data_IF_794577322837
#
_entry.id   IF_794577322837
#
_cell.length_a   1.000
_cell.length_b   1.000
_cell.length_c   1.000
_cell.angle_alpha   90.00
_cell.angle_beta   90.00
_cell.angle_gamma   90.00
#
_symmetry.space_group_name_H-M   'P 1'
#
loop_
_entity.id
_entity.type
_entity.pdbx_description
1 polymer ?
#
# COMPACT_ATOMS: atom_id res chain seq x y z
N UNK A 1 53.19 -22.43 64.89
CA UNK A 1 51.76 -22.53 65.48
C UNK A 1 50.62 -22.84 64.42
N UNK A 2 49.82 -23.97 64.68
CA UNK A 2 48.93 -24.54 64.61
C UNK A 2 48.86 -24.98 62.63
N UNK A 3 48.77 -26.07 62.35
CA UNK A 3 48.46 -27.35 63.29
C UNK A 3 46.66 -27.84 62.75
N UNK A 4 46.35 -28.45 62.26
CA UNK A 4 45.37 -29.58 62.46
C UNK A 4 45.11 -29.96 60.67
N UNK A 5 45.20 -31.19 60.15
CA UNK A 5 44.88 -32.30 60.57
C UNK A 5 43.45 -32.22 59.89
N UNK A 6 42.68 -32.66 59.02
CA UNK A 6 42.67 -33.97 58.15
C UNK A 6 41.75 -34.69 58.63
N UNK A 7 41.02 -35.18 56.89
CA UNK A 7 40.26 -36.13 57.16
C UNK A 7 39.71 -36.76 55.49
N UNK A 8 40.22 -37.85 54.81
CA UNK A 8 39.61 -38.29 53.23
C UNK A 8 38.19 -39.11 53.92
N UNK A 9 37.71 -39.33 52.86
CA UNK A 9 36.43 -40.11 52.58
C UNK A 9 36.17 -40.34 50.81
N UNK A 10 36.35 -41.31 50.24
CA UNK A 10 35.75 -42.12 49.10
C UNK A 10 34.35 -42.23 48.96
N UNK A 11 33.57 -41.90 47.95
CA UNK A 11 33.04 -42.36 47.00
C UNK A 11 31.80 -41.85 46.17
N UNK A 12 31.89 -42.49 45.22
CA UNK A 12 30.87 -42.79 43.83
C UNK A 12 30.85 -41.80 42.40
N UNK A 13 31.37 -41.98 41.73
CA UNK A 13 30.87 -42.48 40.34
C UNK A 13 29.61 -41.94 40.37
N UNK A 14 29.35 -40.62 38.96
CA UNK A 14 28.78 -41.01 37.68
C UNK A 14 29.05 -39.90 36.74
N UNK A 15 29.71 -40.36 35.67
CA UNK A 15 29.98 -40.40 34.44
C UNK A 15 29.07 -39.44 33.80
N UNK A 16 30.11 -37.90 33.46
CA UNK A 16 30.08 -37.62 32.24
C UNK A 16 30.82 -37.58 31.18
N UNK A 17 30.96 -38.25 30.29
CA UNK A 17 32.06 -38.21 29.30
C UNK A 17 31.75 -36.73 28.48
N UNK A 18 33.33 -36.07 29.18
CA UNK A 18 34.10 -35.08 28.18
C UNK A 18 35.16 -35.74 27.35
N UNK A 19 34.75 -35.84 25.92
CA UNK A 19 35.49 -35.89 24.71
C UNK A 19 36.25 -34.31 24.40
N UNK A 20 37.39 -33.89 24.26
CA UNK A 20 37.88 -32.80 24.02
C UNK A 20 38.58 -32.69 22.79
N UNK A 21 38.66 -31.20 22.68
CA UNK A 21 40.08 -30.94 21.53
C UNK A 21 39.11 -30.95 19.57
N UNK A 22 39.31 -29.62 19.77
CA UNK A 22 40.17 -28.73 18.50
C UNK A 22 40.52 -29.37 17.48
N UNK A 23 40.40 -28.49 15.94
CA UNK A 23 40.22 -27.21 15.86
C UNK A 23 40.20 -27.14 14.20
N UNK A 24 39.24 -25.70 13.72
CA UNK A 24 40.10 -25.08 12.70
C UNK A 24 38.93 -24.82 12.47
N UNK A 25 38.89 -23.17 12.59
CA UNK A 25 38.40 -21.79 11.50
C UNK A 25 37.78 -22.04 10.29
N UNK A 26 36.55 -20.82 10.52
CA UNK A 26 35.97 -19.94 9.79
C UNK A 26 34.53 -19.23 10.15
N UNK A 27 34.50 -18.64 11.06
CA UNK A 27 33.64 -17.18 10.55
C UNK A 27 32.61 -17.42 9.98
N UNK A 28 31.30 -16.53 10.43
CA UNK A 28 30.24 -15.99 10.36
C UNK A 28 29.31 -16.82 9.75
N UNK A 29 28.23 -17.02 10.98
CA UNK A 29 27.31 -16.36 11.64
C UNK A 29 25.68 -16.15 10.95
N UNK A 30 25.09 -16.87 10.90
CA UNK A 30 23.65 -16.67 11.58
C UNK A 30 22.51 -16.66 9.83
N UNK A 31 22.61 -17.62 9.69
CA UNK A 31 21.26 -18.29 8.60
C UNK A 31 20.73 -18.57 9.24
N UNK A 32 19.04 -17.56 9.98
CA UNK A 32 17.56 -17.90 10.32
C UNK A 32 17.29 -18.33 9.29
N UNK A 33 17.11 -19.97 8.96
CA UNK A 33 16.46 -20.22 7.99
C UNK A 33 14.96 -20.65 8.99
N UNK A 34 13.74 -19.58 8.72
CA UNK A 34 12.54 -20.02 8.74
C UNK A 34 11.98 -20.36 7.86
N UNK A 35 12.23 -21.88 7.98
CA UNK A 35 10.77 -22.59 6.47
C UNK A 35 9.74 -21.88 6.62
N UNK A 36 9.53 -21.52 5.29
CA UNK A 36 8.12 -21.18 4.99
C UNK A 36 7.55 -22.22 4.20
N UNK A 37 6.72 -22.53 4.44
CA UNK A 37 5.96 -23.69 4.24
C UNK A 37 5.36 -22.86 2.58
N UNK A 38 5.54 -23.16 1.37
CA UNK A 38 5.25 -23.10 0.27
C UNK A 38 3.68 -23.67 0.10
N UNK A 39 2.99 -22.73 0.54
CA UNK A 39 1.30 -22.96 0.16
C UNK A 39 1.39 -22.50 -1.52
N UNK A 40 1.59 -23.93 -1.92
CA UNK A 40 0.95 -23.74 -3.70
C UNK A 40 -0.34 -24.15 -3.20
N UNK A 41 -1.17 -22.85 -3.84
CA UNK A 41 -2.63 -22.67 -4.06
C UNK A 41 -3.06 -23.24 -5.09
N UNK A 42 -3.45 -24.52 -5.18
CA UNK A 42 -3.90 -25.24 -6.16
C UNK A 42 -5.30 -24.40 -6.93
N UNK A 43 -5.12 -23.88 -8.02
CA UNK A 43 -6.11 -23.55 -8.92
C UNK A 43 -7.26 -24.28 -8.64
N UNK A 44 -8.39 -23.63 -8.03
CA UNK A 44 -10.10 -24.47 -8.19
C UNK A 44 -10.25 -24.27 -9.29
N UNK A 45 -10.66 -24.59 -10.42
CA UNK A 45 -11.36 -24.55 -11.53
C UNK A 45 -12.51 -24.22 -10.72
N UNK A 46 -12.97 -22.72 -11.06
CA UNK A 46 -14.90 -22.70 -10.45
C UNK A 46 -15.41 -23.04 -11.89
N UNK A 47 -16.45 -24.21 -11.65
CA UNK A 47 -16.97 -24.94 -13.15
C UNK A 47 -18.32 -23.85 -12.48
N UNK A 48 -18.61 -22.80 -13.40
CA UNK A 48 -20.61 -22.36 -13.23
C UNK A 48 -21.55 -22.90 -14.34
N UNK A 49 -22.82 -23.95 -13.83
CA UNK A 49 -23.48 -24.43 -14.60
C UNK A 49 -24.32 -23.06 -14.74
N UNK A 50 -24.53 -22.79 -16.29
CA UNK A 50 -25.60 -21.84 -17.08
C UNK A 50 -26.59 -22.48 -17.12
N UNK A 51 -27.65 -22.32 -16.64
CA UNK A 51 -29.27 -22.97 -16.60
C UNK A 51 -29.78 -21.33 -17.76
N UNK A 52 -29.75 -22.00 -18.88
CA UNK A 52 -30.63 -21.38 -19.90
C UNK A 52 -31.78 -21.80 -19.99
N UNK A 53 -32.58 -20.76 -19.72
CA UNK A 53 -34.17 -21.16 -19.62
C UNK A 53 -34.57 -20.71 -21.29
N UNK A 54 -35.25 -21.55 -21.95
CA UNK A 54 -35.96 -21.64 -23.31
C UNK A 54 -37.24 -20.90 -22.97
N UNK A 55 -37.79 -20.23 -23.49
CA UNK A 55 -39.26 -19.24 -23.34
C UNK A 55 -39.55 -19.60 -24.79
N UNK A 56 -40.51 -20.01 -24.73
CA UNK A 56 -40.95 -20.32 -25.89
C UNK A 56 -42.39 -19.15 -26.58
N UNK A 57 -41.92 -18.25 -26.98
CA UNK A 57 -42.22 -17.69 -28.10
C UNK A 57 -42.21 -16.05 -28.65
N UNK A 58 -41.49 -16.05 -30.10
CA UNK A 58 -41.29 -14.55 -30.27
C UNK A 58 -42.47 -13.09 -30.19
N UNK A 59 -42.04 -12.01 -30.01
CA UNK A 59 -42.87 -11.50 -30.28
C UNK A 59 -43.45 -10.60 -31.64
N UNK A 60 -44.48 -10.30 -32.01
CA UNK A 60 -44.40 -9.57 -33.32
C UNK A 60 -45.82 -8.54 -33.19
N UNK A 61 -45.06 -7.41 -33.27
CA UNK A 61 -45.79 -5.99 -33.72
C UNK A 61 -47.07 -5.75 -33.67
N UNK A 62 -47.10 -4.20 -33.30
CA UNK A 62 -48.32 -3.10 -33.20
C UNK A 62 -49.24 -2.89 -34.56
N UNK A 63 -50.50 -2.66 -34.84
CA UNK A 63 -51.18 -1.97 -35.84
C UNK A 63 -52.45 -1.79 -34.85
N UNK A 64 -52.26 -0.10 -34.92
CA UNK A 64 -53.42 0.59 -34.77
C UNK A 64 -54.43 0.70 -35.40
N UNK A 65 -55.79 0.59 -34.99
CA UNK A 65 -56.82 1.38 -35.12
C UNK A 65 -58.10 1.04 -34.87
N UNK A 66 -58.84 1.80 -34.15
CA UNK A 66 -60.15 2.12 -34.12
C UNK A 66 -61.24 0.76 -33.21
N UNK A 67 -62.54 2.16 -33.08
CA UNK A 67 -63.37 1.91 -31.92
C UNK A 67 -64.21 0.50 -32.24
N UNK A 68 -64.69 -0.10 -31.03
CA UNK A 68 -66.62 -0.42 -30.91
C UNK A 68 -66.70 -0.80 -29.32
N UNK A 69 -67.76 0.08 -28.66
CA UNK A 69 -68.12 -0.24 -27.65
C UNK A 69 -69.06 -1.09 -27.29
N UNK A 70 -69.37 -2.27 -27.43
CA UNK A 70 -70.40 -2.77 -26.71
C UNK A 70 -70.24 -3.85 -25.27
N UNK A 71 -70.88 -3.36 -24.39
CA UNK A 71 -71.11 -3.81 -22.88
C UNK A 71 -72.71 -4.38 -23.47
N UNK A 72 -73.10 -5.87 -22.80
CA UNK A 72 -73.97 -5.97 -22.57
C UNK A 72 -73.97 -6.36 -21.18
N UNK A 73 -74.58 -5.58 -20.34
CA UNK A 73 -75.38 -5.32 -19.16
C UNK A 73 -77.20 -6.21 -19.07
N UNK A 74 -77.12 -7.07 -19.11
CA UNK A 74 -78.82 -7.32 -19.30
C UNK A 74 -79.34 -7.82 -17.46
N UNK A 75 -79.75 -6.64 -17.00
CA UNK A 75 -79.96 -7.01 -15.27
C UNK A 75 -81.57 -5.92 -15.46
N UNK A 76 -83.14 -5.83 -15.51
CA UNK A 76 -83.85 -5.28 -15.02
C UNK A 76 -84.68 -5.28 -16.63
N UNK A 77 -86.02 -5.63 -16.53
CA UNK A 77 -86.75 -5.37 -15.85
C UNK A 77 -88.53 -5.93 -15.93
N UNK A 78 -89.22 -6.53 -15.16
CA UNK A 78 -90.53 -6.78 -14.87
C UNK A 78 -90.80 -5.55 -14.92
N UNK A 79 -92.40 -5.85 -15.78
CA UNK A 79 -93.37 -4.36 -14.84
C UNK A 79 -94.66 -5.59 -15.51
N UNK A 80 -94.92 -5.75 -14.00
CA UNK A 80 -96.51 -5.78 -13.59
C UNK A 80 -97.58 -4.72 -14.15
N UNK A 81 -98.78 -5.30 -14.34
CA UNK A 81 -100.19 -4.80 -13.80
C UNK A 81 -101.53 -6.17 -13.46
N UNK A 82 -101.37 -6.24 -12.26
CA UNK A 82 -101.71 -5.80 -10.95
C UNK A 82 -103.63 -4.81 -11.45
N UNK A 83 -104.15 -5.95 -11.10
CA UNK A 83 -105.27 -5.68 -10.12
C UNK A 83 -105.92 -6.75 -9.45
N UNK A 84 -106.33 -5.95 -7.77
CA UNK A 84 -107.04 -6.43 -6.82
C UNK A 84 -107.85 -5.80 -6.48
N UNK A 85 -108.89 -6.36 -5.30
CA UNK A 85 -109.55 -5.46 -4.34
C UNK A 85 -111.33 -4.97 -4.99
N UNK A 86 -111.97 -4.78 -4.21
CA UNK A 86 -112.77 -5.71 -3.06
C UNK A 86 -114.61 -5.40 -3.25
N UNK A 87 -114.95 -6.22 -2.11
CA UNK A 87 -116.29 -5.97 -1.44
C UNK A 87 -117.37 -7.15 -1.16
N UNK A 88 -117.52 -7.27 0.44
CA UNK A 88 -118.75 -7.66 0.92
C UNK A 88 -120.19 -7.70 -0.11
N UNK A 89 -120.97 -9.09 0.44
CA UNK A 89 -121.93 -8.27 1.48
C UNK A 89 -122.89 -9.80 1.45
N UNK A 90 -123.19 -9.87 2.87
CA UNK A 90 -123.64 -11.36 4.00
C UNK A 90 -125.14 -11.72 3.55
N UNK A 91 -125.80 -12.48 4.04
CA UNK A 91 -126.89 -13.22 4.76
C UNK A 91 -128.19 -13.22 4.35
N UNK A 92 -128.95 -14.47 4.66
CA UNK A 92 -129.83 -14.52 4.81
C UNK A 92 -130.92 -16.02 4.29
N UNK A 93 -131.60 -16.85 5.27
CA UNK A 93 -132.31 -17.80 5.14
C UNK A 93 -133.61 -18.08 4.40
N UNK A 94 -134.03 -18.67 4.02
CA UNK A 94 -135.29 -19.75 3.86
C UNK A 94 -136.87 -18.27 3.80
N UNK A 95 -137.99 -19.36 3.42
CA UNK A 95 -138.44 -20.51 2.22
C UNK A 95 -139.61 -20.82 1.60
N UNK A 96 -139.64 -21.80 0.75
CA UNK A 96 -140.94 -22.18 0.72
C UNK A 96 -141.93 -21.95 -1.00
N UNK A 97 -142.66 -23.31 -0.96
CA UNK A 97 -143.84 -23.72 -2.05
C UNK A 97 -143.93 -23.79 -3.73
N UNK A 98 -143.94 -25.11 -3.89
CA UNK A 98 -144.92 -25.76 -4.64
C UNK A 98 -145.09 -25.64 -6.08
N UNK A 99 -144.57 -26.80 -6.91
CA UNK A 99 -145.32 -28.11 -7.17
C UNK A 99 -146.07 -27.71 -8.70
N UNK A 100 -146.35 -28.60 -10.09
CA UNK A 100 -146.95 -29.66 -9.78
C UNK A 100 -146.71 -30.26 -11.21
N UNK A 101 -146.93 -31.66 -11.64
CA UNK A 101 -147.70 -32.68 -12.54
C UNK A 101 -147.47 -33.03 -13.72
N UNK A 102 -148.35 -34.28 -13.82
CA UNK A 102 -148.92 -35.20 -14.06
C UNK A 102 -148.90 -36.67 -14.59
N UNK A 103 -148.71 -37.60 -14.02
CA UNK A 103 -149.88 -38.79 -13.92
C UNK A 103 -149.77 -39.49 -15.57
N UNK A 104 -150.48 -40.81 -15.06
CA UNK A 104 -150.97 -41.91 -14.25
C UNK A 104 -151.06 -43.14 -14.63
N UNK A 105 -151.21 -43.82 -13.24
CA UNK A 105 -152.20 -45.15 -13.68
C UNK A 105 -151.28 -46.49 -13.72
N UNK A 106 -151.82 -47.55 -13.53
CA UNK A 106 -151.54 -48.58 -12.64
C UNK A 106 -152.42 -49.82 -13.25
N UNK A 107 -152.40 -50.66 -13.52
CA UNK A 107 -152.72 -52.17 -13.79
C UNK A 107 -152.38 -53.13 -14.94
N UNK A 108 -152.39 -54.37 -14.78
CA UNK A 108 -151.24 -55.22 -14.78
C UNK A 108 -150.99 -56.25 -15.88
N UNK A 109 -149.88 -56.79 -16.66
CA UNK A 109 -149.65 -58.32 -16.26
C UNK A 109 -148.74 -58.58 -16.77
N UNK A 110 -147.98 -59.07 -15.39
CA UNK A 110 -147.02 -60.48 -15.13
C UNK A 110 -147.30 -60.98 -16.77
N UNK A 111 -145.71 -60.70 -17.38
CA UNK A 111 -145.17 -61.95 -16.61
C UNK A 111 -143.91 -61.70 -17.46
N UNK A 112 -143.19 -60.83 -17.60
CA UNK A 112 -141.61 -60.05 -17.75
C UNK A 112 -141.11 -59.32 -16.85
N UNK A 113 -141.76 -58.93 -16.15
CA UNK A 113 -141.25 -57.93 -14.66
C UNK A 113 -139.96 -58.26 -13.57
N UNK A 114 -139.89 -59.86 -14.01
CA UNK A 114 -139.02 -60.51 -13.52
C UNK A 114 -137.46 -59.84 -14.10
N UNK A 115 -137.48 -60.31 -15.56
CA UNK A 115 -136.45 -59.87 -16.26
C UNK A 115 -136.32 -58.61 -16.14
N UNK A 116 -136.88 -57.63 -16.27
CA UNK A 116 -136.76 -55.89 -16.33
C UNK A 116 -135.87 -55.87 -14.53
N UNK A 117 -136.53 -56.67 -13.57
CA UNK A 117 -135.99 -56.08 -12.42
C UNK A 117 -134.31 -56.77 -12.40
N UNK A 118 -134.17 -58.08 -13.23
CA UNK A 118 -133.37 -58.19 -13.18
C UNK A 118 -132.34 -57.90 -14.03
N UNK A 119 -132.92 -57.24 -14.94
CA UNK A 119 -132.04 -56.33 -15.73
C UNK A 119 -131.11 -55.34 -15.30
N UNK A 120 -132.45 -54.51 -14.64
CA UNK A 120 -132.08 -53.39 -13.78
C UNK A 120 -130.77 -53.13 -12.54
N UNK A 121 -131.13 -54.42 -12.05
CA UNK A 121 -130.40 -55.22 -10.89
C UNK A 121 -128.87 -55.45 -11.37
N UNK A 122 -128.43 -56.34 -12.18
CA UNK A 122 -128.00 -56.54 -13.35
C UNK A 122 -127.08 -55.10 -13.70
N UNK A 123 -128.01 -54.02 -13.74
CA UNK A 123 -127.31 -52.77 -14.42
C UNK A 123 -126.65 -52.11 -13.29
N UNK A 124 -127.01 -52.01 -12.55
CA UNK A 124 -126.82 -51.27 -11.54
C UNK A 124 -125.91 -51.83 -11.02
N UNK A 125 -125.85 -53.43 -10.56
CA UNK A 125 -124.27 -54.32 -9.85
C UNK A 125 -123.35 -53.81 -11.07
N UNK A 126 -123.99 -53.83 -12.34
CA UNK A 126 -122.51 -53.86 -13.12
C UNK A 126 -122.04 -52.46 -13.38
N UNK A 127 -122.96 -51.07 -13.02
CA UNK A 127 -122.18 -49.36 -12.68
C UNK A 127 -121.45 -49.75 -11.71
N UNK A 128 -122.04 -50.39 -10.50
CA UNK A 128 -121.57 -50.82 -9.44
C UNK A 128 -120.05 -50.77 -9.48
N UNK A 129 -120.06 -52.17 -9.98
CA UNK A 129 -118.60 -52.69 -10.68
C UNK A 129 -117.79 -52.00 -10.96
N UNK A 130 -118.26 -51.21 -11.93
CA UNK A 130 -117.76 -50.39 -13.40
C UNK A 130 -117.07 -49.12 -12.29
N UNK A 131 -117.69 -48.50 -11.01
CA UNK A 131 -117.48 -47.51 -10.60
C UNK A 131 -116.69 -48.18 -9.25
N UNK A 132 -116.26 -49.17 -8.97
CA UNK A 132 -115.74 -49.87 -7.91
C UNK A 132 -114.22 -49.88 -8.59
N UNK A 133 -114.61 -50.38 -9.50
CA UNK A 133 -112.85 -51.03 -10.40
C UNK A 133 -112.53 -49.61 -11.09
N UNK A 134 -112.89 -48.31 -11.61
CA UNK A 134 -112.61 -47.10 -11.83
C UNK A 134 -112.07 -46.56 -10.81
N UNK A 135 -112.66 -46.48 -10.14
CA UNK A 135 -112.76 -45.80 -8.81
C UNK A 135 -111.22 -46.49 -7.88
N UNK A 136 -111.19 -47.65 -8.16
CA UNK A 136 -109.88 -48.39 -7.48
C UNK A 136 -108.85 -48.61 -8.06
N UNK A 137 -109.19 -48.45 -9.74
CA UNK A 137 -107.73 -47.90 -10.59
C UNK A 137 -107.66 -46.07 -10.50
N UNK A 138 -108.18 -45.50 -10.49
CA UNK A 138 -107.53 -43.94 -10.37
C UNK A 138 -106.79 -43.88 -8.60
N UNK A 139 -107.96 -44.18 -7.90
CA UNK A 139 -107.04 -44.44 -6.43
C UNK A 139 -105.67 -45.07 -6.83
N UNK A 140 -105.37 -46.01 -7.23
CA UNK A 140 -104.37 -47.00 -7.51
C UNK A 140 -103.17 -45.65 -8.05
N UNK A 141 -103.59 -45.09 -9.66
CA UNK A 141 -102.80 -43.89 -9.66
C UNK A 141 -102.86 -43.06 -8.97
N UNK A 142 -103.31 -42.60 -8.31
CA UNK A 142 -103.48 -42.04 -7.00
C UNK A 142 -101.58 -41.50 -6.05
N UNK A 143 -102.28 -42.83 -5.52
CA UNK A 143 -100.93 -43.44 -5.04
C UNK A 143 -99.65 -43.63 -5.76
N UNK A 144 -99.60 -43.85 -6.71
CA UNK A 144 -98.39 -44.09 -7.44
C UNK A 144 -97.97 -42.41 -7.72
N UNK A 145 -98.34 -41.79 -8.19
CA UNK A 145 -98.44 -40.01 -8.22
C UNK A 145 -97.80 -39.89 -6.86
N UNK A 146 -98.59 -39.84 -5.42
CA UNK A 146 -98.14 -39.44 -4.21
C UNK A 146 -96.77 -40.11 -3.99
N UNK A 147 -96.45 -41.44 -4.06
CA UNK A 147 -95.41 -41.98 -3.98
C UNK A 147 -93.72 -41.37 -4.63
N UNK A 148 -94.25 -41.37 -6.24
CA UNK A 148 -93.49 -40.06 -7.14
C UNK A 148 -93.10 -38.89 -6.44
N UNK A 149 -94.30 -37.86 -6.08
CA UNK A 149 -94.09 -36.85 -5.28
C UNK A 149 -93.57 -36.85 -4.40
N UNK A 150 -93.73 -37.58 -3.45
CA UNK A 150 -92.77 -37.77 -2.02
C UNK A 150 -91.65 -38.37 -2.44
N UNK A 151 -90.93 -39.06 -3.48
CA UNK A 151 -89.32 -39.22 -3.93
C UNK A 151 -88.80 -37.83 -4.48
N UNK A 152 -89.51 -37.30 -5.33
CA UNK A 152 -89.42 -35.53 -5.71
C UNK A 152 -89.52 -35.09 -4.36
N UNK A 153 -89.50 -34.75 -3.70
CA UNK A 153 -89.54 -34.10 -2.00
C UNK A 153 -88.57 -34.77 -1.73
N UNK A 154 -88.12 -35.74 -1.19
CA UNK A 154 -86.85 -36.07 -1.11
C UNK A 154 -85.30 -35.89 -1.43
N UNK A 155 -85.70 -36.01 -3.15
CA UNK A 155 -84.46 -35.54 -3.96
C UNK A 155 -84.26 -34.04 -3.72
N UNK A 156 -85.66 -33.47 -3.43
CA UNK A 156 -85.25 -32.03 -3.64
C UNK A 156 -84.85 -31.11 -2.47
N UNK A 157 -85.49 -31.69 -1.06
CA UNK A 157 -84.91 -31.91 0.57
C UNK A 157 -83.04 -32.20 0.35
N UNK A 158 -82.51 -33.06 -0.54
CA UNK A 158 -81.14 -33.45 -0.58
C UNK A 158 -80.44 -32.07 -1.71
N UNK A 159 -80.85 -32.06 -2.52
CA UNK A 159 -80.42 -30.74 -3.32
C UNK A 159 -80.33 -29.63 -2.80
N UNK A 160 -81.29 -29.25 -1.95
CA UNK A 160 -81.21 -28.17 -1.04
C UNK A 160 -80.05 -28.34 0.09
N UNK A 161 -80.01 -29.39 0.68
CA UNK A 161 -78.78 -29.31 1.73
C UNK A 161 -77.49 -29.26 1.21
N UNK A 162 -77.07 -30.45 0.02
CA UNK A 162 -75.68 -30.46 -0.62
C UNK A 162 -76.00 -28.72 -1.40
N UNK A 163 -76.34 -27.95 -1.91
CA UNK A 163 -76.60 -26.37 -1.70
C UNK A 163 -75.48 -25.47 -0.89
N UNK A 164 -76.63 -25.69 0.28
CA UNK A 164 -75.58 -25.47 1.96
C UNK A 164 -74.48 -25.83 1.88
N UNK A 165 -74.35 -26.95 1.80
CA UNK A 165 -72.91 -27.59 1.60
C UNK A 165 -71.65 -26.76 0.82
N UNK A 166 -72.09 -26.86 -0.02
CA UNK A 166 -71.67 -26.16 -1.42
C UNK A 166 -71.03 -24.88 -1.03
N UNK A 167 -72.60 -24.37 -0.74
CA UNK A 167 -72.30 -22.26 -0.22
C UNK A 167 -70.90 -22.32 1.19
N UNK A 168 -71.11 -23.47 1.69
CA UNK A 168 -69.91 -23.42 3.16
C UNK A 168 -68.66 -23.37 2.28
N UNK A 169 -68.44 -24.37 1.49
CA UNK A 169 -67.13 -24.79 0.88
C UNK A 169 -66.62 -23.47 0.46
N UNK A 170 -67.53 -22.96 -0.39
CA UNK A 170 -67.25 -21.66 -1.29
C UNK A 170 -66.71 -20.59 -0.69
N UNK A 171 -67.39 -20.23 0.58
CA UNK A 171 -66.89 -19.57 1.68
C UNK A 171 -65.93 -19.89 2.34
N UNK A 172 -65.66 -21.11 2.25
CA UNK A 172 -64.31 -21.28 3.05
C UNK A 172 -62.97 -21.08 1.98
N UNK A 173 -63.43 -21.97 0.61
CA UNK A 173 -62.38 -21.49 -0.36
C UNK A 173 -62.48 -20.14 -0.31
N UNK A 174 -63.09 -18.66 -0.35
CA UNK A 174 -62.77 -17.43 -0.58
C UNK A 174 -62.20 -16.43 0.59
N UNK A 175 -62.35 -17.56 2.00
CA UNK A 175 -61.13 -17.07 2.88
C UNK A 175 -60.20 -17.54 2.80
N UNK A 176 -59.85 -18.80 2.10
CA UNK A 176 -58.74 -19.13 2.03
C UNK A 176 -57.78 -18.37 0.79
N UNK A 177 -58.33 -18.07 -0.23
CA UNK A 177 -58.26 -17.44 -1.16
C UNK A 177 -57.73 -15.71 -0.66
N UNK A 178 -58.07 -15.02 -0.27
CA UNK A 178 -57.83 -14.05 0.84
C UNK A 178 -56.56 -13.80 1.76
N UNK A 179 -56.72 -15.05 2.63
CA UNK A 179 -55.48 -15.25 3.05
C UNK A 179 -54.26 -15.35 2.47
N UNK A 180 -54.28 -16.34 1.15
CA UNK A 180 -53.11 -16.43 0.19
C UNK A 180 -52.67 -14.74 -0.43
N UNK A 181 -54.02 -14.48 -1.16
CA UNK A 181 -53.39 -12.73 -1.46
C UNK A 181 -52.91 -11.56 -0.36
N UNK A 182 -53.04 -12.21 1.00
CA UNK A 182 -52.09 -11.33 1.84
C UNK A 182 -51.04 -11.85 2.26
N UNK A 183 -50.76 -13.08 2.19
CA UNK A 183 -49.35 -13.81 2.66
C UNK A 183 -48.42 -13.43 1.39
N UNK A 184 -49.09 -13.29 0.47
CA UNK A 184 -48.19 -13.25 -1.12
C UNK A 184 -47.73 -11.83 -1.16
N UNK A 185 -48.41 -10.70 -0.48
CA UNK A 185 -48.59 -9.25 -0.35
C UNK A 185 -47.56 -9.12 0.31
N UNK A 186 -47.43 -9.95 1.63
CA UNK A 186 -45.85 -9.96 3.03
C UNK A 186 -44.98 -10.60 2.37
N UNK A 187 -45.00 -11.42 1.64
CA UNK A 187 -44.06 -11.89 1.16
C UNK A 187 -42.93 -10.74 -0.18
N UNK A 188 -43.98 -10.56 -0.71
CA UNK A 188 -43.28 -9.44 -1.96
C UNK A 188 -42.69 -8.35 -1.27
N UNK A 189 -43.33 -7.47 0.00
CA UNK A 189 -42.53 -6.46 0.80
C UNK A 189 -41.44 -7.33 1.70
N UNK A 190 -41.45 -8.70 2.11
CA UNK A 190 -39.82 -8.95 3.05
C UNK A 190 -39.12 -8.97 1.22
N UNK A 191 -39.49 -9.38 0.26
CA UNK A 191 -38.79 -9.77 -0.68
C UNK A 191 -38.11 -8.29 -1.35
N UNK A 192 -38.58 -7.34 -1.58
CA UNK A 192 -38.66 -6.19 -1.70
C UNK A 192 -37.43 -5.58 -0.21
N UNK A 193 -37.60 -5.90 0.60
CA UNK A 193 -36.77 -5.99 1.70
C UNK A 193 -35.68 -6.44 1.55
N UNK A 194 -35.38 -7.67 1.86
CA UNK A 194 -34.39 -8.20 1.16
C UNK A 194 -33.34 -7.45 0.10
N UNK A 195 -34.01 -7.52 -0.73
CA UNK A 195 -33.09 -6.93 -1.92
C UNK A 195 -32.64 -5.41 -1.75
N UNK A 196 -33.35 -4.78 -1.15
CA UNK A 196 -32.32 -3.41 -0.88
C UNK A 196 -31.25 -3.91 0.19
N UNK A 197 -31.62 -4.79 1.55
CA UNK A 197 -30.49 -5.17 2.15
C UNK A 197 -29.13 -5.65 1.34
N UNK A 198 -29.36 -6.68 0.68
CA UNK A 198 -28.48 -7.05 -0.46
C UNK A 198 -27.85 -5.76 -1.51
N UNK A 199 -28.20 -4.55 -2.30
CA UNK A 199 -27.87 -3.64 -2.35
C UNK A 199 -27.03 -2.90 -1.61
N UNK A 200 -27.31 -2.91 -0.66
CA UNK A 200 -26.25 -2.23 0.75
C UNK A 200 -25.36 -2.96 1.05
N UNK A 201 -25.54 -4.07 1.44
CA UNK A 201 -24.23 -5.09 1.12
C UNK A 201 -23.30 -4.65 0.23
N UNK A 202 -23.54 -5.16 -1.16
CA UNK A 202 -23.06 -5.03 -2.35
C UNK A 202 -22.02 -3.51 -2.46
N UNK A 203 -22.90 -2.13 -2.25
CA UNK A 203 -22.20 -1.10 -1.89
C UNK A 203 -21.18 -0.92 -1.05
N UNK A 204 -21.11 -1.33 0.30
CA UNK A 204 -20.47 -1.69 1.22
C UNK A 204 -18.97 -2.28 1.08
N UNK A 205 -19.30 -3.49 -0.25
CA UNK A 205 -18.41 -4.70 -0.44
C UNK A 205 -17.66 -4.05 -1.10
N UNK A 206 -17.80 -3.12 -1.84
CA UNK A 206 -17.63 -2.30 -3.32
C UNK A 206 -16.31 -1.25 -2.82
N UNK A 207 -16.83 -0.88 -1.69
CA UNK A 207 -15.82 0.40 -1.14
C UNK A 207 -14.89 -0.52 -0.58
N UNK A 208 -15.15 -1.50 0.10
CA UNK A 208 -13.91 -1.92 1.14
C UNK A 208 -13.41 -2.85 0.07
N UNK A 209 -13.64 -3.16 -0.79
CA UNK A 209 -12.85 -3.56 -2.27
C UNK A 209 -11.85 -2.59 -2.77
N UNK A 210 -12.20 -1.10 -2.79
CA UNK A 210 -11.46 -0.11 -3.50
C UNK A 210 -10.47 0.01 -2.08
N UNK A 211 -10.75 0.13 -1.06
CA UNK A 211 -9.87 0.55 -0.05
C UNK A 211 -8.58 -0.27 0.73
N UNK A 212 -8.97 -1.66 0.03
CA UNK A 212 -7.65 -2.87 -0.25
C UNK A 212 -7.09 -2.74 -0.98
N UNK A 213 -7.43 -1.96 -2.70
CA UNK A 213 -6.86 -1.92 -3.41
C UNK A 213 -5.64 -0.98 -3.19
N UNK A 214 -6.34 0.56 -2.65
CA UNK A 214 -5.43 1.90 -1.91
C UNK A 214 -4.97 1.25 -1.17
N UNK A 215 -5.03 1.00 -0.56
CA UNK A 215 -3.85 0.14 0.79
C UNK A 215 -2.90 -0.54 0.52
N UNK A 216 -3.13 -1.50 -0.79
CA UNK A 216 -2.25 -2.44 -1.61
C UNK A 216 -1.02 -1.58 -2.26
N UNK A 217 -1.84 -0.48 -2.77
CA UNK A 217 -0.75 0.39 -3.91
C UNK A 217 -0.36 1.09 -2.66
N UNK A 218 -0.38 1.27 -1.95
CA UNK A 218 0.39 2.25 -0.64
C UNK A 218 1.48 2.13 -0.47
N UNK A 219 0.81 0.43 0.54
CA UNK A 219 2.36 -0.32 0.89
C UNK A 219 3.23 -0.96 -0.37
N UNK A 220 2.91 -1.18 -1.57
CA UNK A 220 3.99 -1.47 -2.34
C UNK A 220 5.14 -0.34 -2.72
N UNK A 221 4.58 1.40 -2.50
CA UNK A 221 5.11 1.96 -2.48
C UNK A 221 5.94 2.52 -2.05
N UNK A 222 5.71 2.30 -0.52
CA UNK A 222 6.70 2.17 0.79
C UNK A 222 7.42 1.46 0.36
N UNK A 223 7.22 0.01 -0.18
CA UNK A 223 7.93 -1.37 0.04
C UNK A 223 9.07 -0.60 -0.97
N UNK A 224 9.03 0.19 -2.16
CA UNK A 224 10.00 0.99 -3.25
C UNK A 224 10.58 1.82 -2.79
N UNK A 225 10.13 2.46 -2.06
CA UNK A 225 11.07 3.61 -1.43
C UNK A 225 12.14 3.16 0.05
N UNK A 226 11.31 2.29 0.34
CA UNK A 226 12.36 1.51 1.46
C UNK A 226 13.54 0.65 0.80
N UNK A 227 13.46 0.09 -0.44
CA UNK A 227 14.68 -0.48 -1.36
C UNK A 227 15.54 0.77 -1.98
N UNK A 228 14.59 2.04 -2.25
CA UNK A 228 15.75 2.88 -3.09
C UNK A 228 16.50 3.28 -1.59
N UNK A 229 15.58 3.49 -0.40
CA UNK A 229 16.78 4.19 0.64
C UNK A 229 17.60 3.12 1.05
N UNK A 230 17.41 1.83 1.10
CA UNK A 230 18.75 0.92 1.43
C UNK A 230 19.75 1.31 0.48
N UNK A 231 19.58 1.07 -0.83
CA UNK A 231 20.56 1.55 -1.97
C UNK A 231 21.08 2.21 -1.33
N UNK A 232 20.63 3.68 -0.88
CA UNK A 232 21.36 4.89 -0.89
C UNK A 232 22.37 4.79 0.41
N UNK A 233 21.77 4.23 1.40
CA UNK A 233 22.54 3.75 2.57
C UNK A 233 24.16 2.87 2.22
N UNK A 234 23.90 2.18 1.55
CA UNK A 234 24.99 1.79 1.01
C UNK A 234 25.87 2.01 0.00
N UNK A 235 25.45 2.91 -0.65
CA UNK A 235 26.23 3.88 -1.59
C UNK A 235 27.24 5.14 -0.68
N UNK A 236 26.23 5.70 0.62
CA UNK A 236 26.85 6.13 1.32
C UNK A 236 28.03 5.76 2.62
N UNK A 237 27.68 4.13 2.91
CA UNK A 237 28.87 3.29 3.02
C UNK A 237 30.07 3.04 2.56
N UNK A 238 29.53 2.94 1.30
CA UNK A 238 30.72 2.51 0.10
C UNK A 238 32.01 3.96 0.35
N UNK A 239 31.06 5.33 -0.11
CA UNK A 239 31.58 6.44 0.08
C UNK A 239 32.70 6.84 1.16
N UNK A 240 31.99 6.20 2.32
CA UNK A 240 32.58 6.74 3.51
C UNK A 240 33.81 5.98 3.96
N UNK A 241 34.32 4.48 3.49
CA UNK A 241 35.10 3.81 3.41
C UNK A 241 36.39 3.86 2.73
N UNK A 242 35.81 4.50 1.77
CA UNK A 242 37.04 5.18 0.42
C UNK A 242 37.32 6.44 1.02
N UNK A 243 36.84 7.42 1.57
CA UNK A 243 36.95 8.72 2.15
C UNK A 243 38.12 8.15 3.45
N UNK A 244 36.94 7.22 4.22
CA UNK A 244 38.33 6.54 5.52
C UNK A 244 39.93 6.10 4.76
N UNK A 245 40.08 5.88 3.68
CA UNK A 245 41.35 5.07 3.63
C UNK A 245 41.91 6.15 2.71
N UNK A 246 41.17 6.70 2.18
CA UNK A 246 42.21 8.09 1.47
C UNK A 246 43.02 9.02 2.52
N UNK A 247 42.63 9.47 3.52
CA UNK A 247 42.78 9.84 5.25
C UNK A 247 44.25 9.15 5.56
N UNK A 248 43.94 7.94 5.26
CA UNK A 248 45.10 6.68 6.33
C UNK A 248 45.79 6.50 4.76
N UNK A 249 45.95 6.63 4.22
CA UNK A 249 46.68 6.69 3.12
C UNK A 249 47.70 8.02 3.13
N UNK A 250 46.76 9.54 3.16
CA UNK A 250 47.46 10.47 3.51
C UNK A 250 48.70 10.74 4.95
N UNK A 251 47.85 10.36 5.80
CA UNK A 251 48.50 10.23 6.98
C UNK A 251 49.88 9.30 6.93
N UNK A 252 49.58 8.49 6.55
CA UNK A 252 50.94 7.01 6.24
C UNK A 252 51.82 8.32 5.78
N UNK A 253 51.48 8.50 4.52
CA UNK A 253 52.88 9.30 3.72
C UNK A 253 52.99 10.64 4.44
N UNK A 254 52.48 11.42 5.68
CA UNK A 254 52.82 12.23 6.10
C UNK A 254 53.65 11.95 7.40
N UNK A 255 53.50 10.87 7.86
CA UNK A 255 54.09 10.74 8.73
C UNK A 255 55.45 9.93 8.05
N UNK A 256 55.96 9.38 7.76
CA UNK A 256 56.61 8.75 6.24
C UNK A 256 57.81 9.97 6.13
N UNK A 257 57.38 11.15 5.62
CA UNK A 257 57.45 12.48 5.25
C UNK A 257 58.45 12.71 6.37
N UNK A 258 58.03 13.07 7.45
CA UNK A 258 57.85 13.54 8.59
C UNK A 258 59.32 12.99 9.27
N UNK A 259 59.09 11.63 9.59
CA UNK A 259 60.15 10.76 10.13
C UNK A 259 61.14 10.92 9.39
N UNK A 260 61.26 10.54 8.10
CA UNK A 260 62.33 10.92 6.99
C UNK A 260 63.09 12.47 7.03
N UNK A 261 62.49 13.50 7.06
CA UNK A 261 62.79 14.90 7.68
C UNK A 261 63.58 14.59 8.77
N UNK A 262 63.27 14.81 9.52
CA UNK A 262 63.55 14.26 11.27
C UNK A 262 65.25 13.79 11.04
N UNK A 263 64.79 12.50 10.36
CA UNK A 263 66.42 11.79 10.57
C UNK A 263 67.24 12.36 9.42
N UNK A 264 66.84 13.07 8.54
CA UNK A 264 68.06 13.55 7.63
C UNK A 264 68.55 14.61 8.15
N UNK A 265 67.68 15.67 9.26
CA UNK A 265 68.40 16.36 10.15
C UNK A 265 69.49 15.92 11.35
N UNK A 266 68.89 14.75 12.17
CA UNK A 266 69.79 14.35 12.93
C UNK A 266 71.02 14.04 12.45
N UNK A 267 70.93 12.96 11.09
CA UNK A 267 72.47 12.60 10.17
C UNK A 267 73.31 13.92 9.62
N UNK A 268 72.66 14.62 9.05
CA UNK A 268 73.43 15.90 8.66
C UNK A 268 74.48 16.47 10.20
N UNK A 269 73.37 17.36 10.72
CA UNK A 269 74.02 17.86 12.01
C UNK A 269 75.23 17.11 13.21
N UNK A 270 74.36 16.05 13.58
CA UNK A 270 74.63 15.03 14.85
C UNK A 270 75.25 13.44 14.08
N UNK A 271 76.29 13.29 13.30
CA UNK A 271 76.52 12.12 11.96
C UNK A 271 77.56 11.02 13.60
N UNK A 272 76.89 9.64 13.10
CA UNK A 272 77.15 8.39 14.06
C UNK A 272 78.47 8.53 13.92
N UNK A 273 79.54 9.02 15.48
CA UNK A 273 80.65 8.73 15.40
C UNK A 273 80.60 6.72 15.71
N UNK A 274 81.66 6.44 16.29
CA UNK A 274 82.36 4.97 16.86
C UNK A 274 81.55 4.69 17.88
N UNK A 275 81.49 5.61 19.06
CA UNK A 275 80.75 5.13 19.90
C UNK A 275 79.51 5.78 20.43
N UNK A 276 79.46 7.60 19.77
CA UNK A 276 78.54 8.11 20.21
C UNK A 276 78.19 9.30 18.87
N UNK A 277 76.88 9.87 18.59
CA UNK A 277 76.34 10.75 17.17
C UNK A 277 77.56 12.49 18.04
N UNK A 278 78.35 13.01 17.34
CA UNK A 278 78.57 13.91 17.31
C UNK A 278 77.86 15.20 16.93
N UNK A 279 77.22 15.81 17.87
CA UNK A 279 76.48 16.95 16.87
C UNK A 279 77.27 18.11 17.19
N UNK A 280 76.85 19.24 15.84
CA UNK A 280 77.53 20.67 15.70
C UNK A 280 76.50 21.40 15.34
N UNK A 281 76.83 23.15 15.79
CA UNK A 281 76.12 24.07 15.04
C UNK A 281 75.70 24.11 13.81
N UNK A 282 76.02 23.37 12.83
CA UNK A 282 76.14 23.66 11.25
C UNK A 282 76.77 22.33 10.73
N UNK A 283 76.18 22.40 9.85
CA UNK A 283 76.30 21.00 8.61
C UNK A 283 77.63 21.03 8.36
N UNK A 284 78.27 19.81 7.86
CA UNK A 284 79.67 19.56 7.44
C UNK A 284 79.81 20.45 6.32
N UNK A 285 80.50 20.81 6.44
CA UNK A 285 81.06 22.42 5.17
C UNK A 285 80.66 23.88 5.35
N UNK A 286 79.69 23.66 6.31
CA UNK A 286 79.07 24.62 7.08
C UNK A 286 79.98 25.84 8.21
N UNK A 287 80.28 27.27 7.76
CA UNK A 287 80.53 28.04 8.50
C UNK A 287 79.84 28.36 9.77
N UNK A 288 80.09 27.92 11.08
CA UNK A 288 79.40 28.72 12.26
C UNK A 288 79.83 30.06 12.24
N UNK A 289 79.68 31.25 12.63
CA UNK A 289 79.19 32.61 12.70
C UNK A 289 78.49 32.85 13.54
N UNK A 290 77.91 33.00 15.18
CA UNK A 290 77.16 33.23 15.99
C UNK A 290 75.63 32.67 15.72
N UNK A 291 74.52 32.66 15.61
CA UNK A 291 73.26 31.76 15.16
C UNK A 291 73.16 31.63 13.63
N UNK A 292 73.79 31.80 12.97
CA UNK A 292 74.21 31.28 11.47
C UNK A 292 75.27 30.62 11.34
N UNK A 293 74.51 29.86 10.45
CA UNK A 293 75.54 28.83 9.41
C UNK A 293 75.61 29.06 7.25
N UNK A 294 77.07 29.29 7.22
CA UNK A 294 76.86 29.95 6.05
C UNK A 294 77.98 28.83 5.38
N UNK A 295 77.24 28.75 3.63
CA UNK A 295 78.01 28.02 2.68
C UNK A 295 78.61 28.59 1.92
N UNK A 296 79.92 29.37 2.12
CA UNK A 296 80.47 29.82 1.03
C UNK A 296 80.88 29.24 -0.23
N UNK A 297 79.98 28.93 -1.68
CA UNK A 297 80.27 28.73 -3.09
C UNK A 297 80.96 29.39 -3.94
N UNK A 298 82.20 29.30 -3.34
CA UNK A 298 83.68 29.23 -4.95
C UNK A 298 83.33 29.29 -6.24
N UNK A 299 82.29 29.41 -6.71
CA UNK A 299 82.68 28.43 -7.85
C UNK A 299 83.09 29.74 -8.99
N UNK A 300 83.79 28.73 -9.76
CA UNK A 300 84.43 29.35 -10.84
C UNK A 300 83.86 29.90 -12.06
N UNK A 301 84.03 30.49 -12.86
CA UNK A 301 83.20 31.07 -13.75
C UNK A 301 82.25 30.79 -14.68
N UNK A 302 82.53 29.47 -15.05
CA UNK A 302 81.15 28.19 -15.84
C UNK A 302 79.97 27.95 -14.71
N UNK A 303 80.62 28.09 -13.51
CA UNK A 303 79.46 27.51 -12.88
C UNK A 303 79.02 28.41 -11.79
N UNK A 304 79.29 29.42 -12.20
CA UNK A 304 78.81 30.98 -11.03
C UNK A 304 77.17 31.06 -11.75
N UNK A 305 76.45 31.23 -10.76
CA UNK A 305 74.30 31.70 -11.12
C UNK A 305 74.23 32.60 -10.55
N UNK A 306 72.99 33.38 -11.49
CA UNK A 306 72.50 34.35 -11.11
C UNK A 306 71.95 34.58 -10.25
N UNK A 307 71.58 35.48 -8.97
CA UNK A 307 70.97 35.58 -8.23
C UNK A 307 69.99 34.61 -7.88
N UNK A 308 68.50 34.41 -9.01
CA UNK A 308 67.80 33.23 -9.07
C UNK A 308 68.37 32.07 -8.65
N UNK A 309 69.33 31.80 -9.80
CA UNK A 309 69.75 30.37 -9.59
C UNK A 309 70.92 30.15 -8.88
N UNK A 310 71.47 31.25 -7.84
CA UNK A 310 71.87 30.86 -6.55
C UNK A 310 71.18 30.58 -5.35
N UNK A 311 69.75 31.63 -5.74
CA UNK A 311 68.95 31.02 -4.70
C UNK A 311 68.13 29.48 -4.52
N UNK A 312 67.87 29.28 -5.95
CA UNK A 312 67.61 28.04 -6.08
C UNK A 312 68.96 26.81 -5.71
N UNK A 313 69.96 26.50 -5.63
CA UNK A 313 70.74 25.99 -5.36
C UNK A 313 70.97 25.83 -3.87
N UNK A 314 70.83 26.91 -3.10
CA UNK A 314 70.63 27.06 -1.68
C UNK A 314 69.61 26.33 -1.40
N UNK A 315 68.29 26.60 -1.88
CA UNK A 315 66.91 26.06 -1.52
C UNK A 315 67.05 24.47 -1.39
N UNK A 316 67.62 23.69 -2.54
CA UNK A 316 68.14 22.19 -3.20
C UNK A 316 69.03 21.57 -1.78
N UNK A 317 69.46 22.70 -1.07
CA UNK A 317 70.56 22.51 0.36
C UNK A 317 69.48 22.56 1.50
N UNK A 318 68.32 22.35 1.48
CA UNK A 318 66.76 23.07 2.65
C UNK A 318 67.72 24.58 3.10
N UNK A 319 68.24 25.22 2.63
CA UNK A 319 68.26 26.44 3.26
C UNK A 319 68.37 27.98 1.81
N UNK A 320 68.70 28.83 2.24
CA UNK A 320 68.23 29.73 1.20
C UNK A 320 69.67 30.61 1.44
N UNK A 321 69.87 32.03 0.08
CA UNK A 321 70.79 32.87 0.13
C UNK A 321 71.10 33.20 1.30
N UNK A 322 72.27 34.12 2.39
CA UNK A 322 72.47 34.57 3.28
C UNK A 322 71.78 35.88 3.79
N UNK A 323 70.84 35.23 5.03
CA UNK A 323 70.18 36.91 5.73
C UNK A 323 71.54 37.41 6.47
N UNK A 324 71.51 38.39 6.80
CA UNK A 324 72.76 39.29 7.33
C UNK A 324 72.46 39.80 8.33
N UNK A 325 72.32 39.85 9.87
CA UNK A 325 71.66 40.25 10.64
C UNK A 325 72.07 41.38 11.56
N UNK A 326 73.43 41.64 11.34
CA UNK A 326 74.07 42.57 11.88
C UNK A 326 75.39 42.94 11.40
N UNK A 327 76.01 43.75 11.88
CA UNK A 327 77.46 44.07 11.38
C UNK A 327 78.32 43.28 11.80
N UNK A 328 78.59 42.30 12.82
CA UNK A 328 79.84 41.41 13.21
C UNK A 328 79.48 40.21 11.76
N UNK A 329 78.44 39.98 10.97
CA UNK A 329 77.82 39.02 10.28
C UNK A 329 78.57 39.73 8.98
N UNK A 330 78.36 40.92 9.36
CA UNK A 330 78.30 41.15 7.49
C UNK A 330 79.71 41.19 7.44
N UNK A 331 80.69 41.70 8.50
CA UNK A 331 81.91 41.69 8.13
C UNK A 331 82.53 40.39 8.11
N UNK A 332 82.12 39.86 9.00
CA UNK A 332 82.48 38.10 8.70
C UNK A 332 82.33 37.55 7.06
N UNK A 333 80.97 37.57 6.82
CA UNK A 333 80.66 37.36 5.50
C UNK A 333 81.33 38.08 4.28
N UNK A 334 81.77 39.42 4.68
CA UNK A 334 82.45 40.16 3.61
C UNK A 334 84.45 39.82 3.85
N UNK A 335 84.93 39.63 4.70
CA UNK A 335 86.05 38.76 4.83
C UNK A 335 86.17 37.48 4.33
N UNK A 336 84.55 36.71 4.18
CA UNK A 336 85.21 35.43 3.49
C UNK A 336 84.56 35.31 2.04
N UNK A 337 84.64 36.80 1.24
CA UNK A 337 83.78 36.94 -0.08
C UNK A 337 85.31 37.57 -1.36
N UNK A 338 86.48 36.60 -1.33
CA UNK A 338 87.86 36.17 -2.38
C UNK A 338 87.00 36.90 -3.15
N UNK A 339 87.96 37.84 -3.89
CA UNK A 339 87.66 38.34 -4.97
C UNK A 339 88.74 37.74 -6.04
N UNK A 340 89.58 37.06 -5.19
CA UNK A 340 90.36 35.93 -6.10
C UNK A 340 89.56 35.04 -6.94
N UNK A 341 90.04 34.04 -8.17
CA UNK A 341 90.13 33.11 -8.82
C UNK A 341 89.29 33.68 -9.50
N UNK A 342 88.70 35.18 -10.34
CA UNK A 342 88.03 35.29 -11.44
C UNK A 342 85.80 35.30 -10.69
N UNK A 343 86.35 35.66 -9.48
CA UNK A 343 84.68 35.98 -8.90
C UNK A 343 85.17 37.27 -8.76
N UNK A 344 83.81 37.83 -9.10
CA UNK A 344 83.20 39.26 -9.46
C UNK A 344 82.51 39.97 -8.26
N UNK A 345 82.02 38.82 -7.09
CA UNK A 345 81.25 39.17 -5.82
C UNK A 345 80.53 38.07 -5.43
N UNK A 346 79.89 37.92 -4.74
CA UNK A 346 78.94 36.40 -4.09
C UNK A 346 77.63 37.38 -3.88
N UNK A 347 76.72 36.81 -4.44
CA UNK A 347 75.27 36.78 -4.30
C UNK A 347 74.96 36.22 -2.55
N UNK A 348 74.13 37.59 -1.72
CA UNK A 348 73.41 37.36 -0.76
C UNK A 348 72.15 37.29 -0.58
N UNK A 349 71.34 37.24 -0.15
CA UNK A 349 70.07 37.18 0.23
C UNK A 349 69.26 38.42 0.24
N UNK A 350 69.97 39.79 -0.22
CA UNK A 350 69.33 41.35 -0.54
C UNK A 350 68.93 41.43 -1.84
N UNK A 351 68.02 41.88 -2.07
CA UNK A 351 67.39 42.30 -3.41
C UNK A 351 66.69 43.41 -3.00
N UNK A 352 66.57 44.37 -4.15
CA UNK A 352 65.61 45.59 -4.43
C UNK A 352 64.24 44.94 -4.46
N UNK A 353 63.23 45.84 -3.83
CA UNK A 353 62.16 45.91 -4.08
C UNK A 353 61.22 47.30 -3.81
N UNK A 354 60.83 47.98 -4.62
CA UNK A 354 60.23 48.89 -4.59
C UNK A 354 60.89 49.91 -4.45
N UNK A 355 62.27 50.15 -4.48
CA UNK A 355 62.82 51.25 -4.15
C UNK A 355 63.61 51.02 -3.24
N UNK A 356 63.53 50.11 -2.18
CA UNK A 356 64.57 49.77 -0.88
C UNK A 356 65.23 48.34 -0.91
N UNK A 357 65.93 48.43 -0.45
CA UNK A 357 66.83 46.96 0.02
C UNK A 357 65.76 46.22 1.03
N UNK A 358 65.63 44.37 0.13
CA UNK A 358 64.98 43.70 1.24
C UNK A 358 65.34 42.24 1.06
N UNK A 359 65.60 42.20 2.41
CA UNK A 359 66.00 40.50 2.70
C UNK A 359 65.20 39.63 2.36
N UNK A 360 65.30 37.91 1.92
CA UNK A 360 64.89 36.93 1.27
C UNK A 360 63.34 36.43 2.55
N UNK A 361 63.80 36.67 3.57
CA UNK A 361 63.06 36.39 4.92
C UNK A 361 62.37 37.16 5.06
N UNK A 362 62.01 38.47 4.15
CA UNK A 362 61.03 39.56 4.17
C UNK A 362 61.35 41.10 5.06
N UNK A 363 62.70 41.07 5.76
CA UNK A 363 62.73 42.26 6.78
C UNK A 363 63.58 43.21 5.59
N UNK A 364 63.37 44.63 5.68
CA UNK A 364 63.98 45.50 5.14
C UNK A 364 65.44 45.71 5.82
N UNK A 365 66.17 45.96 4.76
CA UNK A 365 67.38 46.49 5.49
C UNK A 365 67.82 47.51 6.45
N UNK A 366 68.12 48.22 7.59
CA UNK A 366 67.87 49.10 8.55
C UNK A 366 69.17 49.98 8.05
N UNK A 367 70.63 49.33 8.17
CA UNK A 367 71.23 50.03 7.34
C UNK A 367 71.91 50.74 6.32
N UNK A 368 71.21 51.34 5.53
CA UNK A 368 71.14 52.25 4.26
C UNK A 368 72.80 52.22 3.68
N UNK A 369 73.70 52.53 4.90
CA UNK A 369 75.06 52.29 4.37
C UNK A 369 75.86 50.92 4.02
N UNK A 370 75.00 49.57 4.44
CA UNK A 370 75.69 48.66 3.63
C UNK A 370 75.73 48.19 2.52
N UNK A 371 75.18 48.85 1.34
CA UNK A 371 75.08 49.11 -0.08
C UNK A 371 75.76 50.23 -0.58
N UNK A 372 76.73 50.05 -1.49
CA UNK A 372 77.25 51.27 -2.18
C UNK A 372 76.01 52.32 -2.70
N UNK A 373 75.01 52.06 -3.41
CA UNK A 373 73.62 52.71 -3.98
C UNK A 373 72.36 51.87 -3.37
N UNK A 374 71.31 53.11 -3.03
CA UNK A 374 70.03 51.90 -3.56
C UNK A 374 69.64 51.10 -4.26
N UNK A 375 68.60 50.48 -4.53
CA UNK A 375 68.45 49.76 -5.82
C UNK A 375 67.81 50.42 -6.77
N UNK A 376 68.00 50.48 -7.78
CA UNK A 376 67.71 51.35 -9.01
C UNK A 376 66.54 50.99 -9.31
N UNK A 377 65.97 49.51 -9.61
CA UNK A 377 64.71 49.00 -9.69
C UNK A 377 65.06 47.65 -8.96
N UNK A 378 63.86 46.74 -9.49
CA UNK A 378 63.81 45.80 -8.58
C UNK A 378 64.54 44.17 -9.59
N UNK A 379 65.47 44.41 -10.37
CA UNK A 379 66.75 43.33 -10.81
C UNK A 379 67.89 44.44 -9.83
N UNK A 380 67.76 45.00 -8.90
CA UNK A 380 69.16 45.40 -8.05
C UNK A 380 69.39 44.03 -7.26
N UNK A 381 70.24 43.88 -7.31
CA UNK A 381 70.71 42.39 -6.19
C UNK A 381 72.14 42.58 -5.58
N UNK A 382 72.02 42.82 -4.22
CA UNK A 382 72.96 43.11 -3.58
C UNK A 382 74.41 42.00 -3.49
N UNK A 383 75.93 42.01 -3.91
CA UNK A 383 76.82 41.19 -4.10
C UNK A 383 78.03 41.62 -2.69
N UNK A 384 78.34 40.49 -2.08
CA UNK A 384 79.79 40.84 -0.92
C UNK A 384 80.77 40.45 -1.93
N UNK A 385 81.96 41.56 -1.30
CA UNK A 385 83.58 41.85 -2.10
C UNK A 385 83.95 41.84 -0.72
N UNK A 386 85.32 41.37 -0.82
CA UNK A 386 86.23 41.25 0.26
C UNK A 386 87.10 42.60 0.69
N UNK A 387 87.43 43.45 -0.07
CA UNK A 387 87.78 44.36 -0.19
C UNK A 387 86.73 46.03 -0.60
N UNK A 388 85.65 45.26 -0.12
CA UNK A 388 84.33 46.25 -0.41
C UNK A 388 83.76 46.10 0.65
N UNK A 389 83.70 47.59 1.02
CA UNK A 389 82.54 48.16 2.53
C UNK A 389 82.06 49.20 2.25
N UNK A 390 81.28 49.54 1.48
CA UNK A 390 79.76 48.93 1.39
C UNK A 390 79.85 47.91 0.29
N UNK A 391 78.87 47.02 0.38
CA UNK A 391 78.58 45.63 -0.87
C UNK A 391 77.79 46.70 -2.18
N UNK A 392 78.27 45.81 -3.21
CA UNK A 392 77.92 46.41 -4.42
C UNK A 392 76.65 45.79 -5.00
N UNK A 393 75.57 47.00 -5.52
CA UNK A 393 74.15 46.71 -6.22
C UNK A 393 74.86 46.13 -7.56
N UNK A 394 74.53 45.02 -7.75
CA UNK A 394 74.58 44.77 -9.50
C UNK A 394 73.27 44.40 -9.91
N UNK A 395 73.40 43.95 -11.24
CA UNK A 395 71.97 43.38 -12.18
C UNK A 395 72.18 41.90 -11.73
N UNK A 396 70.66 41.17 -10.90
CA UNK A 396 70.96 39.80 -10.72
C UNK A 396 71.11 39.31 -12.18
N UNK A 397 70.90 39.42 -13.10
CA UNK A 397 71.06 38.36 -14.07
C UNK A 397 72.66 38.54 -14.29
N UNK A 398 73.29 38.53 -13.28
CA UNK A 398 74.89 38.39 -13.68
C UNK A 398 75.22 37.50 -12.69
N UNK A 399 76.04 36.31 -13.48
CA UNK A 399 76.39 35.57 -12.55
C UNK A 399 77.72 35.68 -11.91
N UNK A 400 77.83 35.00 -10.66
CA UNK A 400 78.75 35.48 -9.26
C UNK A 400 78.49 33.92 -8.60
N UNK A 401 79.87 34.01 -7.70
CA UNK A 401 79.53 33.41 -6.31
C UNK A 401 78.67 33.51 -5.77
N UNK A 402 78.23 32.50 -4.38
CA UNK A 402 77.35 32.82 -3.45
C UNK A 402 77.34 32.33 -2.20
N UNK A 403 76.57 32.66 -1.42
CA UNK A 403 76.59 32.40 -0.15
C UNK A 403 75.32 32.07 0.28
N UNK A 404 75.02 30.78 0.89
CA UNK A 404 74.10 30.44 1.37
C UNK A 404 74.24 30.33 2.92
N UNK A 405 72.87 30.20 3.76
CA UNK A 405 72.45 30.69 5.29
C UNK A 405 71.26 29.97 5.56
N UNK A 406 71.91 29.47 6.45
CA UNK A 406 70.93 29.06 7.72
C UNK A 406 70.88 29.01 8.86
N UNK A 407 69.93 28.96 10.17
CA UNK A 407 70.45 29.27 10.91
C UNK A 407 70.75 28.34 11.56
N UNK A 408 71.83 28.16 12.59
CA UNK A 408 72.63 27.32 13.29
C UNK A 408 71.45 26.60 14.83
N UNK A 409 72.18 24.97 14.32
CA UNK A 409 71.30 24.55 15.74
C UNK A 409 71.78 25.19 17.32
N UNK A 410 71.18 25.43 18.27
CA UNK A 410 71.64 25.08 19.07
C UNK A 410 71.45 23.79 19.99
N UNK A 411 73.12 23.57 20.27
CA UNK A 411 73.62 22.01 20.23
C UNK A 411 74.32 22.18 22.04
#
# INVERSE_FOLDING_TARGET
MDGLKGTGQTATSRRRVLCDLTSQTSLFRGQTGLNRPTVVMAEGEVNYAAVVFKSRNPPQAVVKKEEDVVYDEVKGQTKTTQQTADTHVSAGFVPDTKSNDKGHHCQPLTCCLGILCVILLLGIIAVSVYFTLRHGSDVSELKALMAENHNLTNISSKLLSDNENLKTDNNNLTNISSKLLSDNENLKTDNNNLTNQFEKLTQNYTVLVRNITDLTEKKQQLETQNQQLETQNQQLETQRNNLTQQIQNMETKWNEQNISRAQWTIDTYCPKGSNERQCKACPKGWENFQTSCFAINNAEAPKQRTWEGAREDCRGRNSDLAVIDNEAQKTFITGKSWTESGINGYWIGLRGENGRWKWINGSFLTESSWVQQPPTNNNSCAASLQNLNPWKSMDCDVKNAWICGQQALTV
#
